data_IF_208270349429
#
_entry.id   IF_208270349429
#
_cell.length_a   1.000
_cell.length_b   1.000
_cell.length_c   1.000
_cell.angle_alpha   90.00
_cell.angle_beta   90.00
_cell.angle_gamma   90.00
#
_symmetry.space_group_name_H-M   'P 1'
#
loop_
_entity.id
_entity.type
_entity.pdbx_description
1 polymer ?
#
# COMPACT_ATOMS: atom_id res chain seq x y z
N UNK A 1 44.79 36.45 27.15
CA UNK A 1 44.71 36.00 25.99
C UNK A 1 43.21 34.87 26.31
N UNK A 2 42.34 35.16 25.24
CA UNK A 2 41.11 34.29 25.34
C UNK A 2 41.11 33.24 24.30
N UNK A 3 40.67 31.74 24.48
CA UNK A 3 40.46 30.83 23.92
C UNK A 3 40.28 29.77 25.29
N UNK A 4 38.85 28.75 24.60
CA UNK A 4 38.07 28.74 23.98
C UNK A 4 37.29 27.68 24.48
N UNK A 5 35.88 27.98 25.03
CA UNK A 5 34.99 26.90 25.11
C UNK A 5 34.81 25.76 24.28
N UNK A 6 35.27 24.01 24.55
CA UNK A 6 34.15 23.21 23.80
C UNK A 6 33.27 22.44 24.82
N UNK A 7 32.48 22.40 24.52
CA UNK A 7 31.03 22.09 25.29
C UNK A 7 30.96 21.01 24.14
N UNK A 8 30.94 19.91 24.40
CA UNK A 8 31.00 18.56 23.51
C UNK A 8 29.56 18.35 23.36
N UNK A 9 28.98 18.68 22.58
CA UNK A 9 27.17 18.78 22.11
C UNK A 9 27.46 17.11 21.47
N UNK A 10 26.95 16.44 22.51
CA UNK A 10 26.34 14.68 21.90
C UNK A 10 24.93 15.35 21.60
N UNK A 11 25.25 15.18 20.33
CA UNK A 11 23.86 15.25 19.89
C UNK A 11 23.41 13.77 19.37
N UNK A 12 22.33 13.65 20.37
CA UNK A 12 21.68 12.12 20.56
C UNK A 12 21.01 12.15 19.36
N UNK A 13 21.03 11.40 18.33
CA UNK A 13 20.87 10.66 16.94
C UNK A 13 19.26 9.81 18.00
N UNK A 14 18.19 10.75 18.05
CA UNK A 14 16.73 10.31 18.01
C UNK A 14 16.49 9.63 16.88
N UNK A 15 16.51 8.21 16.43
CA UNK A 15 16.29 7.54 15.90
C UNK A 15 14.20 7.73 16.53
N UNK A 16 13.62 8.88 15.38
CA UNK A 16 12.42 8.93 15.50
C UNK A 16 11.74 7.49 15.21
N UNK A 17 11.75 6.20 15.48
CA UNK A 17 10.87 5.10 15.23
C UNK A 17 9.17 5.21 14.52
N UNK A 18 9.24 5.94 13.70
CA UNK A 18 8.10 6.28 13.09
C UNK A 18 7.06 5.21 13.16
N UNK A 19 7.13 4.59 14.32
CA UNK A 19 5.61 4.00 14.67
C UNK A 19 4.16 4.47 14.18
N UNK A 20 3.75 4.37 12.89
CA UNK A 20 3.11 4.61 12.58
C UNK A 20 1.70 4.12 12.99
N UNK A 21 1.39 4.79 13.87
CA UNK A 21 -0.40 4.00 14.68
C UNK A 21 -0.94 3.57 13.67
N UNK A 22 -1.82 2.47 13.95
CA UNK A 22 -2.85 1.87 12.75
C UNK A 22 -4.11 2.83 12.90
N UNK A 23 -4.45 3.01 12.34
CA UNK A 23 -6.04 3.47 12.12
C UNK A 23 -6.88 2.80 13.14
N UNK A 24 -7.65 3.06 14.21
CA UNK A 24 -8.13 2.53 15.63
C UNK A 24 -8.67 0.87 14.95
N UNK A 25 -9.98 0.97 13.84
CA UNK A 25 -10.51 -0.06 13.39
C UNK A 25 -9.40 -0.86 12.98
N UNK A 26 -8.33 -0.91 11.93
CA UNK A 26 -7.53 -1.79 11.64
C UNK A 26 -6.86 -2.76 12.81
N UNK A 27 -6.49 -4.14 12.31
CA UNK A 27 -5.70 -4.53 13.01
C UNK A 27 -4.34 -5.20 12.78
N UNK A 28 -3.19 -5.84 13.53
CA UNK A 28 -2.21 -6.07 12.83
C UNK A 28 -1.91 -7.03 12.12
N UNK A 29 -2.69 -7.82 11.75
CA UNK A 29 -3.33 -9.01 11.14
C UNK A 29 -3.73 -8.74 9.65
N UNK A 30 -4.27 -7.74 9.49
CA UNK A 30 -5.14 -6.72 8.30
C UNK A 30 -3.36 -5.90 7.75
N UNK A 31 -3.08 -5.24 8.61
CA UNK A 31 -1.38 -4.65 8.17
C UNK A 31 -0.60 -5.96 7.17
N UNK A 32 -0.64 -7.43 8.48
CA UNK A 32 0.52 -8.09 8.53
C UNK A 32 0.07 -8.80 6.84
N UNK A 33 -1.27 -8.88 6.31
CA UNK A 33 -1.67 -9.70 5.57
C UNK A 33 -1.24 -8.90 3.92
N UNK A 34 -1.85 -7.64 4.37
CA UNK A 34 -1.43 -6.66 3.01
C UNK A 34 -0.16 -6.75 2.95
N UNK A 35 0.66 -5.97 3.28
CA UNK A 35 2.24 -6.50 3.53
C UNK A 35 2.84 -7.35 2.73
N UNK A 36 2.47 -8.62 3.18
CA UNK A 36 2.93 -9.87 2.68
C UNK A 36 2.03 -9.59 0.93
N UNK A 37 1.02 -9.60 0.78
CA UNK A 37 0.45 -9.45 -0.80
C UNK A 37 1.31 -8.23 -1.33
N UNK A 38 1.55 -7.53 -0.96
CA UNK A 38 2.67 -6.34 -1.54
C UNK A 38 3.76 -6.59 -2.04
N UNK A 39 4.54 -7.96 -0.96
CA UNK A 39 5.78 -8.15 -0.95
C UNK A 39 6.06 -9.35 -2.71
N UNK A 40 4.97 -10.51 -2.05
CA UNK A 40 4.56 -11.39 -2.87
C UNK A 40 4.59 -11.22 -4.08
N UNK A 41 4.10 -9.99 -4.69
CA UNK A 41 3.30 -9.38 -5.45
C UNK A 41 4.99 -9.26 -6.38
N UNK A 42 5.39 -8.07 -5.80
CA UNK A 42 6.84 -7.72 -5.75
C UNK A 42 7.80 -8.83 -6.62
N UNK A 43 8.04 -9.78 -5.52
CA UNK A 43 9.23 -10.70 -5.56
C UNK A 43 8.77 -11.40 -6.77
N UNK A 44 7.61 -11.84 -7.05
CA UNK A 44 6.59 -12.98 -8.25
C UNK A 44 7.20 -11.50 -9.32
N UNK A 45 6.88 -10.39 -9.73
CA UNK A 45 7.20 -9.54 -10.97
C UNK A 45 8.74 -9.51 -11.15
N UNK A 46 9.64 -9.66 -9.97
CA UNK A 46 10.92 -9.61 -9.91
C UNK A 46 12.14 -10.30 -9.93
N UNK A 47 11.06 -11.43 -9.86
CA UNK A 47 11.95 -12.99 -9.71
C UNK A 47 12.79 -13.96 -10.70
N UNK A 48 12.41 -13.04 -12.08
CA UNK A 48 13.44 -13.43 -13.53
C UNK A 48 14.63 -12.68 -13.29
N UNK A 49 14.86 -11.86 -12.80
CA UNK A 49 16.10 -10.71 -13.04
C UNK A 49 16.92 -10.51 -12.22
N UNK A 50 16.79 -10.37 -11.12
CA UNK A 50 17.79 -10.39 -9.87
C UNK A 50 17.46 -11.06 -8.70
N UNK A 51 18.84 -10.86 -7.73
CA UNK A 51 18.74 -11.55 -6.18
C UNK A 51 17.98 -10.91 -5.99
N UNK A 52 16.94 -10.50 -4.34
CA UNK A 52 16.21 -9.71 -3.54
C UNK A 52 17.35 -8.50 -2.76
N UNK A 53 17.82 -7.74 -3.87
CA UNK A 53 18.89 -6.81 -3.56
C UNK A 53 17.95 -5.72 -2.03
N UNK A 54 16.63 -5.10 -3.22
CA UNK A 54 15.78 -4.46 -2.04
C UNK A 54 14.93 -4.98 -1.16
N UNK A 55 15.08 -4.97 -0.06
CA UNK A 55 13.72 -5.01 1.02
C UNK A 55 12.89 -4.30 0.41
N UNK A 56 11.44 -4.75 0.12
CA UNK A 56 10.34 -4.88 -0.42
C UNK A 56 9.53 -4.05 0.79
N UNK A 57 9.63 -4.53 2.29
CA UNK A 57 8.88 -4.22 3.35
C UNK A 57 8.54 -3.09 3.50
N UNK A 58 9.45 -1.95 3.82
CA UNK A 58 8.87 -0.64 3.61
C UNK A 58 8.20 -0.15 2.56
N UNK A 59 8.58 -0.14 1.58
CA UNK A 59 7.21 0.27 -0.09
C UNK A 59 6.45 -0.53 1.01
N UNK A 60 5.99 -1.96 1.12
CA UNK A 60 4.79 -2.04 1.09
C UNK A 60 3.84 -1.84 3.05
N UNK A 61 4.71 -1.23 3.65
CA UNK A 61 4.10 -0.52 5.03
C UNK A 61 3.66 0.49 4.37
N UNK A 62 4.67 1.62 3.93
CA UNK A 62 3.63 2.78 3.16
C UNK A 62 2.68 2.50 2.50
N UNK A 63 2.49 1.51 1.89
CA UNK A 63 1.13 1.48 0.76
C UNK A 63 0.26 1.05 1.86
N UNK A 64 0.48 0.37 2.54
CA UNK A 64 -0.89 -0.57 3.82
C UNK A 64 -1.22 1.02 4.36
N UNK A 65 0.14 2.22 4.95
CA UNK A 65 -0.44 2.90 5.59
C UNK A 65 -1.34 4.44 4.90
N UNK A 66 -0.78 4.23 3.63
CA UNK A 66 -1.61 5.29 2.62
C UNK A 66 -3.18 4.74 2.77
N UNK A 67 -3.34 3.06 2.32
CA UNK A 67 -4.52 2.67 2.12
C UNK A 67 -5.10 2.48 3.28
N UNK A 68 -4.92 2.66 4.55
CA UNK A 68 -5.31 2.62 5.79
C UNK A 68 -6.07 4.28 6.38
N UNK A 69 -5.73 5.16 5.29
CA UNK A 69 -5.77 6.16 5.46
C UNK A 69 -6.90 6.57 4.49
N UNK A 70 -6.77 6.18 3.31
CA UNK A 70 -7.78 6.73 2.06
C UNK A 70 -9.45 5.73 2.52
N UNK A 71 -9.28 4.38 2.88
CA UNK A 71 -10.37 3.29 2.80
C UNK A 71 -10.54 3.37 4.29
N UNK A 72 -11.60 3.12 4.86
CA UNK A 72 -12.59 3.04 5.73
C UNK A 72 -12.61 1.23 6.32
N UNK A 73 -12.29 0.80 7.48
CA UNK A 73 -11.70 -0.56 7.70
C UNK A 73 -12.67 -1.69 7.10
N UNK A 74 -14.00 -1.05 7.42
CA UNK A 74 -15.09 -1.78 6.56
C UNK A 74 -15.25 -1.95 5.47
N UNK A 75 -15.11 -0.95 4.37
CA UNK A 75 -14.35 -0.84 3.06
C UNK A 75 -13.31 -1.87 2.47
N UNK A 76 -12.57 -1.91 3.60
CA UNK A 76 -10.81 -2.06 3.10
C UNK A 76 -11.13 -4.47 3.53
N UNK A 77 -12.61 -4.46 4.19
CA UNK A 77 -12.38 -5.92 4.34
C UNK A 77 -13.26 -6.72 3.45
N UNK A 78 -14.36 -5.34 2.83
CA UNK A 78 -14.62 -5.84 1.51
C UNK A 78 -14.00 -5.91 0.35
N UNK A 79 -13.08 -5.06 -0.23
CA UNK A 79 -12.14 -4.65 -0.81
C UNK A 79 -10.89 -5.24 -0.97
N UNK A 80 -10.48 -6.41 0.00
CA UNK A 80 -9.71 -7.64 0.29
C UNK A 80 -10.26 -9.10 -0.36
N UNK A 81 -11.25 -9.04 -0.19
CA UNK A 81 -12.46 -10.32 -0.35
C UNK A 81 -13.08 -10.21 -1.77
N UNK A 82 -12.72 -9.03 -2.29
CA UNK A 82 -13.65 -9.31 -3.73
C UNK A 82 -12.25 -9.33 -4.94
N UNK A 83 -11.40 -9.82 -4.73
CA UNK A 83 -10.71 -10.23 -5.77
C UNK A 83 -10.51 -11.70 -6.30
N UNK A 84 -11.40 -12.49 -5.18
CA UNK A 84 -11.66 -13.70 -5.72
C UNK A 84 -12.83 -13.76 -6.15
N UNK A 85 -13.63 -12.41 -6.52
CA UNK A 85 -14.42 -12.66 -7.52
C UNK A 85 -14.07 -12.35 -9.11
N UNK A 86 -13.16 -11.95 -9.31
CA UNK A 86 -12.46 -11.20 -10.35
C UNK A 86 -11.42 -11.90 -11.13
N UNK A 87 -11.09 -12.57 -10.10
CA UNK A 87 -10.13 -13.93 -11.27
C UNK A 87 -11.33 -15.07 -11.64
N UNK A 88 -12.35 -14.94 -11.67
CA UNK A 88 -13.69 -15.82 -11.93
C UNK A 88 -14.52 -15.23 -12.96
N UNK A 89 -14.37 -14.01 -12.78
CA UNK A 89 -14.66 -12.83 -14.26
C UNK A 89 -13.64 -13.16 -15.47
N UNK A 90 -12.36 -13.30 -15.30
CA UNK A 90 -11.76 -13.08 -15.97
C UNK A 90 -11.78 -14.54 -16.89
N UNK A 91 -11.91 -15.29 -16.36
CA UNK A 91 -12.33 -16.63 -16.74
C UNK A 91 -13.23 -17.17 -17.98
N UNK A 92 -14.26 -16.11 -18.12
CA UNK A 92 -15.47 -16.14 -18.87
C UNK A 92 -15.02 -14.68 -19.69
N UNK A 93 -13.72 -14.97 -20.69
CA UNK A 93 -14.00 -14.31 -21.41
C UNK A 93 -13.73 -14.75 -23.06
N UNK A 94 -14.81 -14.95 -23.40
CA UNK A 94 -15.09 -15.51 -25.20
C UNK A 94 -14.96 -13.83 -25.91
N UNK A 95 -13.71 -13.73 -26.50
CA UNK A 95 -13.41 -12.26 -27.49
C UNK A 95 -14.69 -11.88 -28.19
N UNK A 96 -15.21 -11.17 -28.41
CA UNK A 96 -15.57 -10.47 -29.95
C UNK A 96 -16.09 -9.20 -29.10
N UNK A 97 -15.83 -7.98 -29.44
CA UNK A 97 -15.90 -6.18 -29.35
C UNK A 97 -16.56 -6.26 -27.48
N UNK A 98 -15.35 -5.94 -26.45
CA UNK A 98 -15.86 -5.01 -25.65
C UNK A 98 -14.66 -4.18 -25.04
N UNK A 99 -15.01 -3.11 -24.84
CA UNK A 99 -13.92 -1.98 -23.97
C UNK A 99 -14.30 -2.95 -22.77
N UNK A 100 -12.98 -3.55 -22.09
CA UNK A 100 -12.56 -3.94 -20.50
C UNK A 100 -12.69 -2.72 -20.36
N UNK A 101 -13.80 -2.33 -19.14
CA UNK A 101 -14.14 -1.67 -17.94
C UNK A 101 -13.15 -2.08 -17.10
N UNK A 102 -11.83 -1.86 -16.50
CA UNK A 102 -10.57 -1.75 -15.63
C UNK A 102 -11.82 -1.69 -14.14
N UNK A 103 -12.71 -2.92 -13.80
CA UNK A 103 -12.84 -3.25 -12.28
C UNK A 103 -11.79 -2.39 -11.43
N UNK A 104 -11.62 -1.32 -10.88
CA UNK A 104 -10.74 -0.34 -10.16
C UNK A 104 -10.83 -1.64 -8.86
N UNK A 105 -10.22 -1.92 -8.47
CA UNK A 105 -10.11 -2.40 -6.14
C UNK A 105 -9.02 -1.65 -5.90
N UNK A 106 -9.84 -0.71 -4.76
CA UNK A 106 -8.54 0.36 -4.60
C UNK A 106 -7.55 -0.64 -3.25
N UNK A 107 -7.60 -1.69 -2.62
CA UNK A 107 -6.64 -2.33 -2.05
C UNK A 107 -5.66 -3.05 -3.11
N UNK A 108 -5.94 -3.50 -3.89
CA UNK A 108 -5.46 -4.23 -5.09
C UNK A 108 -4.56 -3.42 -6.01
N UNK A 109 -5.31 -2.56 -6.19
CA UNK A 109 -4.45 -1.37 -6.96
C UNK A 109 -3.14 -0.12 -5.68
N UNK A 110 -3.85 0.07 -4.78
CA UNK A 110 -2.56 0.44 -3.99
C UNK A 110 -1.56 -0.73 -3.69
N UNK A 111 -1.85 -1.49 -3.01
CA UNK A 111 -0.90 -2.61 -2.69
C UNK A 111 0.41 -2.97 -3.53
N UNK A 112 -0.31 -3.27 -4.77
CA UNK A 112 0.20 -3.67 -6.31
C UNK A 112 0.55 -2.28 -6.69
N UNK A 113 0.36 -1.05 -6.68
CA UNK A 113 1.58 0.08 -6.92
C UNK A 113 0.82 0.53 -8.37
N UNK A 114 -0.63 0.28 -8.42
CA UNK A 114 -1.57 0.64 -10.10
C UNK A 114 -1.70 1.77 -9.78
N UNK A 115 -1.77 2.40 -10.63
CA UNK A 115 -2.12 4.33 -10.35
C UNK A 115 -3.58 4.22 -10.59
N UNK A 116 -4.11 4.70 -9.91
CA UNK A 116 -5.65 5.00 -9.35
C UNK A 116 -6.03 6.44 -9.66
N UNK A 117 -6.84 6.61 -10.80
CA UNK A 117 -7.56 7.95 -10.95
C UNK A 117 -8.58 7.67 -9.86
N UNK A 118 -8.24 8.83 -9.53
CA UNK A 118 -9.16 9.22 -8.25
C UNK A 118 -10.39 9.88 -9.23
N UNK A 119 -11.13 9.42 -8.95
CA UNK A 119 -12.51 10.04 -9.81
C UNK A 119 -13.11 10.35 -8.86
N UNK A 120 -12.97 12.19 -8.38
CA UNK A 120 -13.92 13.37 -7.59
C UNK A 120 -15.14 12.94 -7.73
N UNK A 121 -16.09 11.99 -7.37
CA UNK A 121 -17.05 12.58 -7.51
C UNK A 121 -17.46 14.25 -6.65
N UNK A 122 -17.60 15.03 -7.48
CA UNK A 122 -18.19 16.04 -6.89
C UNK A 122 -19.42 16.28 -6.74
N UNK A 123 -19.61 15.84 -5.10
CA UNK A 123 -21.19 16.03 -4.58
C UNK A 123 -21.46 17.94 -4.59
N UNK A 124 -21.35 18.27 -5.48
CA UNK A 124 -22.39 19.70 -5.25
C UNK A 124 -23.14 19.49 -5.38
N UNK A 125 -23.65 19.32 -3.63
CA UNK A 125 -25.10 19.53 -3.25
C UNK A 125 -25.10 21.18 -3.63
N UNK A 126 -25.95 22.09 -4.37
CA UNK A 126 -27.05 22.45 -4.10
C UNK A 126 -27.70 23.37 -5.84
#
# INVERSE_FOLDING_TARGET
MQHSKKIMYILGLFLSMNTYALEPEYTAYDKHKAVITCMQHIYLEKYQEIPAEEDAFPLCEQRFLSLSRTLPHKDFLIAKNTLSSLENASSSVNTTDHSIEKTTNIYYDTMLGIPTEIIQTDKSIE
#
